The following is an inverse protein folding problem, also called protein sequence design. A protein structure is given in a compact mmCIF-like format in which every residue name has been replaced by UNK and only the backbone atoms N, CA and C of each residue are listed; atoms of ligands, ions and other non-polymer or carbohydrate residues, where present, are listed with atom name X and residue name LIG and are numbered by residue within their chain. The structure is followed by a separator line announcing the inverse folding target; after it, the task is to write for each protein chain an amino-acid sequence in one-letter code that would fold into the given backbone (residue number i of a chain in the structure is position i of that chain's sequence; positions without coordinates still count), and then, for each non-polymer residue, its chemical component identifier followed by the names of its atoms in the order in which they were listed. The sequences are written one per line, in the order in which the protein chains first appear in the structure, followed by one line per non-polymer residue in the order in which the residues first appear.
data_IF_854532700946
#
_entry.id   IF_854532700946
#
_cell.length_a   1.000
_cell.length_b   1.000
_cell.length_c   1.000
_cell.angle_alpha   90.00
_cell.angle_beta   90.00
_cell.angle_gamma   90.00
#
_symmetry.space_group_name_H-M   'P 1'
#
loop_
_entity.id
_entity.type
_entity.pdbx_description
1 polymer ?
#
# COMPACT_ATOMS: atom_id res chain seq x y z
N UNK A 1 49.51 25.91 11.16
CA UNK A 1 49.05 25.12 9.94
C UNK A 1 49.17 23.88 10.81
N UNK A 2 47.51 23.54 10.57
CA UNK A 2 47.03 22.27 11.41
C UNK A 2 45.54 22.26 10.82
N UNK A 3 46.26 21.32 10.28
CA UNK A 3 44.68 20.70 9.37
C UNK A 3 43.57 19.71 10.27
N UNK A 4 42.35 19.96 10.59
CA UNK A 4 41.84 18.92 11.42
C UNK A 4 41.32 17.26 10.84
N UNK A 5 41.41 16.30 11.62
CA UNK A 5 41.43 15.03 11.49
C UNK A 5 39.74 14.41 11.64
N UNK A 6 39.10 13.71 10.34
CA UNK A 6 38.02 13.15 10.27
C UNK A 6 38.22 11.80 11.13
N UNK A 7 37.27 11.76 11.68
CA UNK A 7 36.58 10.41 12.78
C UNK A 7 36.03 9.59 11.76
N UNK A 8 36.06 8.50 11.50
CA UNK A 8 35.11 7.93 10.35
C UNK A 8 34.67 6.91 11.80
N UNK A 9 33.56 7.14 11.76
CA UNK A 9 32.20 5.89 12.14
C UNK A 9 32.28 4.98 11.50
N UNK A 10 32.57 3.65 11.62
CA UNK A 10 32.13 2.67 10.82
C UNK A 10 30.96 1.72 11.94
N UNK A 11 29.66 2.26 11.61
CA UNK A 11 28.84 1.06 12.23
C UNK A 11 28.62 0.29 11.47
N UNK A 12 28.95 -1.13 12.16
CA UNK A 12 28.95 -2.64 11.63
C UNK A 12 27.63 -3.19 12.43
N UNK A 13 26.65 -3.02 11.41
CA UNK A 13 25.63 -3.79 12.00
C UNK A 13 25.61 -5.13 12.21
N UNK A 14 25.78 -6.16 13.30
CA UNK A 14 25.63 -7.24 13.35
C UNK A 14 24.33 -8.13 12.98
N UNK A 15 24.53 -8.75 12.22
CA UNK A 15 23.01 -9.97 11.25
C UNK A 15 23.25 -10.93 12.82
N UNK A 16 22.12 -10.78 13.60
CA UNK A 16 21.64 -12.46 14.43
C UNK A 16 20.54 -12.92 13.73
N UNK A 17 21.21 -14.62 13.19
CA UNK A 17 20.55 -15.32 12.46
C UNK A 17 20.81 -15.82 13.71
N UNK A 18 19.60 -16.56 14.34
CA UNK A 18 19.23 -17.69 15.16
C UNK A 18 19.33 -19.34 14.29
N UNK A 19 20.07 -20.19 14.89
CA UNK A 19 19.58 -20.93 13.82
C UNK A 19 18.80 -22.19 14.55
N UNK A 20 18.55 -23.12 13.58
CA UNK A 20 17.91 -23.97 14.84
C UNK A 20 18.10 -24.72 15.77
N UNK A 21 17.14 -25.14 16.13
CA UNK A 21 17.37 -26.10 17.64
C UNK A 21 16.91 -27.91 16.63
N UNK A 22 17.50 -28.93 16.63
CA UNK A 22 16.99 -30.15 16.25
C UNK A 22 16.24 -30.41 16.78
N UNK A 23 14.87 -30.78 15.84
CA UNK A 23 14.05 -31.83 16.12
C UNK A 23 12.66 -31.67 15.45
N UNK A 24 11.73 -32.56 14.29
CA UNK A 24 11.02 -33.21 13.76
C UNK A 24 10.55 -31.61 12.58
N UNK A 25 10.61 -32.54 11.67
CA UNK A 25 9.66 -31.67 10.13
C UNK A 25 8.83 -30.46 10.30
N UNK A 26 9.45 -29.27 10.19
CA UNK A 26 8.44 -28.13 10.40
C UNK A 26 9.08 -27.40 8.93
N UNK A 27 8.10 -27.05 8.21
CA UNK A 27 8.04 -26.09 7.17
C UNK A 27 9.24 -24.65 8.10
N UNK A 28 10.19 -24.41 7.00
CA UNK A 28 11.21 -23.45 7.58
C UNK A 28 9.82 -21.86 8.53
N UNK A 29 10.55 -21.59 9.27
CA UNK A 29 9.73 -20.21 10.01
C UNK A 29 9.73 -18.89 8.96
N UNK A 30 8.64 -18.35 8.68
CA UNK A 30 8.56 -17.42 7.84
C UNK A 30 9.71 -16.05 7.86
N UNK A 31 10.82 -15.78 7.11
CA UNK A 31 11.59 -14.84 7.36
C UNK A 31 11.14 -13.40 7.48
N UNK A 32 11.72 -13.26 8.37
CA UNK A 32 10.87 -11.56 9.59
C UNK A 32 12.47 -10.12 9.12
N UNK A 33 11.67 -8.69 8.73
CA UNK A 33 12.87 -7.68 8.66
C UNK A 33 12.91 -6.83 9.83
N UNK A 34 12.18 -6.91 10.81
CA UNK A 34 12.98 -6.19 11.89
C UNK A 34 12.10 -6.12 13.34
N UNK A 35 12.85 -6.58 14.43
CA UNK A 35 12.28 -6.67 15.73
C UNK A 35 12.96 -5.20 16.69
N UNK A 36 12.36 -4.10 16.72
CA UNK A 36 12.82 -3.25 17.94
C UNK A 36 14.11 -2.07 18.12
N UNK A 37 13.90 -1.87 18.49
CA UNK A 37 13.39 -0.81 19.69
C UNK A 37 12.15 -0.03 20.37
N UNK A 38 11.26 -0.32 20.66
CA UNK A 38 10.00 -0.09 21.37
C UNK A 38 8.13 0.28 20.50
N UNK A 39 8.79 0.62 19.42
CA UNK A 39 7.75 1.28 18.28
C UNK A 39 7.81 0.48 16.65
N UNK A 40 8.53 -0.13 16.54
CA UNK A 40 8.88 -0.25 14.88
C UNK A 40 7.75 -1.53 14.94
N UNK A 41 7.36 -1.76 13.75
CA UNK A 41 6.18 -2.99 13.52
C UNK A 41 6.70 -3.87 12.91
N UNK A 42 6.80 -5.47 13.80
CA UNK A 42 7.15 -6.64 13.00
C UNK A 42 6.86 -6.91 11.62
N UNK A 43 7.31 -6.67 10.83
CA UNK A 43 6.86 -6.92 9.83
C UNK A 43 7.50 -8.40 9.04
N UNK A 44 6.80 -9.55 8.05
CA UNK A 44 7.10 -10.58 7.89
C UNK A 44 7.08 -10.55 6.47
N UNK A 45 8.00 -11.44 5.84
CA UNK A 45 7.99 -11.54 3.91
C UNK A 45 6.54 -12.05 4.05
N UNK A 46 5.72 -12.51 2.91
CA UNK A 46 4.40 -12.53 2.76
C UNK A 46 5.11 -14.09 1.74
N UNK A 47 5.84 -14.29 1.15
CA UNK A 47 5.96 -15.75 0.72
C UNK A 47 7.37 -15.98 1.32
N UNK A 48 7.63 -17.74 0.81
CA UNK A 48 8.73 -18.15 1.22
C UNK A 48 10.13 -18.26 0.77
N UNK A 49 10.17 -16.80 0.16
CA UNK A 49 11.50 -16.98 -0.84
C UNK A 49 11.92 -15.93 -0.33
N UNK A 50 13.39 -16.41 0.04
CA UNK A 50 14.69 -15.29 1.30
C UNK A 50 14.88 -14.19 0.57
N UNK A 51 15.12 -14.22 -0.80
CA UNK A 51 16.07 -13.42 -1.85
C UNK A 51 15.71 -12.01 -1.51
N UNK A 52 14.52 -11.31 -0.94
CA UNK A 52 14.80 -10.12 -0.16
C UNK A 52 15.83 -9.72 1.12
N UNK A 53 15.29 -10.83 1.93
CA UNK A 53 16.14 -10.29 3.12
C UNK A 53 16.99 -10.70 3.35
N UNK A 54 18.05 -11.63 2.09
CA UNK A 54 19.35 -12.10 2.00
C UNK A 54 20.21 -11.01 1.00
N UNK A 55 19.25 -9.51 0.70
CA UNK A 55 19.91 -8.69 -0.04
C UNK A 55 19.92 -9.16 -1.86
N UNK A 56 19.25 -10.20 -2.19
CA UNK A 56 19.19 -10.57 -3.20
C UNK A 56 18.50 -9.27 -4.49
N UNK A 57 18.72 -9.36 -5.75
CA UNK A 57 18.73 -7.87 -6.75
C UNK A 57 16.58 -8.91 -7.03
N UNK A 58 16.12 -7.72 -7.70
CA UNK A 58 14.58 -8.21 -7.66
C UNK A 58 14.67 -9.58 -8.31
N UNK A 59 15.17 -9.64 -9.60
CA UNK A 59 15.03 -10.93 -10.62
C UNK A 59 14.65 -12.20 -9.89
N UNK A 60 15.38 -11.93 -8.48
CA UNK A 60 15.92 -13.32 -7.29
C UNK A 60 14.17 -13.26 -6.77
N UNK A 61 13.44 -12.67 -7.03
CA UNK A 61 12.00 -12.61 -5.62
C UNK A 61 10.63 -12.01 -6.79
N UNK A 62 10.52 -10.76 -7.87
CA UNK A 62 9.41 -10.25 -8.01
C UNK A 62 9.47 -10.77 -9.36
N UNK A 63 7.91 -11.07 -9.77
CA UNK A 63 7.12 -11.70 -10.89
C UNK A 63 6.97 -10.57 -12.00
N UNK A 64 7.66 -10.64 -13.19
CA UNK A 64 7.21 -9.88 -13.95
C UNK A 64 6.44 -10.25 -14.99
N UNK A 65 5.86 -9.13 -15.62
CA UNK A 65 4.58 -9.55 -16.32
C UNK A 65 4.89 -9.84 -17.66
N UNK A 66 4.10 -10.20 -18.77
CA UNK A 66 4.33 -10.76 -20.15
C UNK A 66 4.96 -10.46 -20.42
N UNK A 67 5.86 -8.74 -20.72
CA UNK A 67 6.70 -8.62 -20.94
C UNK A 67 8.26 -8.87 -20.48
N UNK A 68 8.59 -9.53 -19.64
CA UNK A 68 9.57 -9.96 -18.94
C UNK A 68 10.40 -8.93 -18.20
N UNK A 69 10.30 -8.02 -18.52
CA UNK A 69 11.13 -6.75 -17.94
C UNK A 69 10.68 -7.10 -15.81
N UNK A 70 11.21 -7.19 -15.12
CA UNK A 70 11.27 -7.27 -13.63
C UNK A 70 10.77 -6.51 -12.86
N UNK A 71 10.93 -4.83 -13.31
CA UNK A 71 10.19 -4.02 -12.37
C UNK A 71 8.86 -3.94 -12.91
N UNK A 72 8.13 -4.21 -13.86
CA UNK A 72 6.84 -3.99 -14.24
C UNK A 72 5.93 -4.82 -12.91
N UNK A 73 6.73 -6.00 -12.37
CA UNK A 73 6.34 -6.55 -11.04
C UNK A 73 6.27 -5.44 -9.77
N UNK A 74 7.17 -4.47 -9.83
CA UNK A 74 7.65 -3.02 -8.69
C UNK A 74 6.19 -2.99 -8.55
N UNK A 75 5.80 -2.03 -7.57
CA UNK A 75 5.12 -0.50 -7.19
C UNK A 75 5.46 0.54 -8.34
N UNK A 76 4.50 1.27 -8.87
CA UNK A 76 4.68 2.24 -9.67
C UNK A 76 4.13 2.47 -10.96
N UNK A 77 4.78 3.75 -11.49
CA UNK A 77 4.86 3.51 -13.13
C UNK A 77 5.38 2.83 -13.53
N UNK A 78 5.04 1.22 -13.59
CA UNK A 78 6.15 0.14 -14.07
C UNK A 78 5.31 -0.47 -15.21
N UNK A 79 4.35 -0.34 -15.41
CA UNK A 79 3.43 -1.09 -16.87
C UNK A 79 2.98 -1.08 -18.04
N UNK A 80 3.28 -0.59 -19.36
CA UNK A 80 3.05 -0.25 -20.42
C UNK A 80 3.94 0.94 -20.92
N UNK A 81 5.25 0.85 -20.70
CA UNK A 81 6.02 1.87 -20.41
C UNK A 81 5.75 2.95 -19.73
N UNK A 82 5.64 2.73 -18.61
CA UNK A 82 5.40 3.75 -17.64
C UNK A 82 3.69 4.56 -17.34
N UNK A 83 2.91 4.13 -18.31
CA UNK A 83 2.00 4.70 -18.59
C UNK A 83 0.50 4.26 -17.64
N UNK A 84 0.78 2.63 -17.19
CA UNK A 84 -0.09 1.74 -15.94
C UNK A 84 0.56 1.94 -14.90
N UNK A 85 -0.40 2.12 -13.73
CA UNK A 85 0.71 1.90 -12.50
C UNK A 85 0.16 0.52 -12.03
N UNK A 86 0.95 -0.12 -11.33
CA UNK A 86 0.38 -1.08 -10.25
C UNK A 86 0.91 -0.60 -8.76
N UNK A 87 0.17 -0.97 -8.11
CA UNK A 87 -0.15 -0.87 -6.89
C UNK A 87 0.15 -2.13 -6.22
N UNK A 88 1.13 -2.30 -6.42
CA UNK A 88 1.66 -3.22 -4.50
C UNK A 88 3.02 -4.22 -5.39
N UNK A 89 3.05 -5.09 -5.31
CA UNK A 89 4.63 -5.77 -5.81
C UNK A 89 3.91 -7.47 -5.60
N UNK A 90 4.72 -7.84 -7.21
CA UNK A 90 4.04 -9.75 -7.64
C UNK A 90 5.52 -9.91 -7.14
N UNK A 91 4.91 -11.19 -6.51
CA UNK A 91 6.44 -12.09 -5.96
C UNK A 91 5.74 -13.56 -6.44
N UNK A 92 6.90 -13.95 -7.10
CA UNK A 92 6.85 -15.45 -8.23
C UNK A 92 6.92 -16.49 -6.54
N UNK A 93 6.61 -17.89 -6.87
CA UNK A 93 6.53 -18.72 -5.95
C UNK A 93 8.02 -19.50 -6.61
N UNK A 94 8.58 -20.26 -5.26
CA UNK A 94 9.66 -21.37 -5.03
C UNK A 94 8.99 -22.67 -5.80
N UNK A 95 8.06 -23.45 -5.02
CA UNK A 95 7.75 -24.12 -5.40
C UNK A 95 6.25 -24.82 -5.87
N UNK A 96 6.11 -25.48 -6.95
CA UNK A 96 5.12 -25.97 -7.60
C UNK A 96 4.73 -27.56 -7.40
N UNK A 97 3.83 -27.79 -8.18
CA UNK A 97 3.07 -29.45 -8.06
C UNK A 97 2.95 -29.94 -9.37
N UNK A 98 2.90 -31.51 -9.55
CA UNK A 98 2.67 -31.82 -10.50
C UNK A 98 1.90 -31.53 -11.68
N UNK A 99 1.24 -30.66 -11.58
CA UNK A 99 0.13 -29.88 -12.63
C UNK A 99 1.06 -28.40 -12.71
N UNK A 100 1.81 -27.80 -11.75
CA UNK A 100 2.61 -26.12 -12.63
C UNK A 100 2.39 -25.51 -11.54
N UNK A 101 1.30 -25.97 -10.60
CA UNK A 101 0.54 -25.18 -9.68
C UNK A 101 1.26 -24.56 -8.36
N UNK A 102 1.30 -23.35 -7.71
CA UNK A 102 1.95 -22.92 -7.07
C UNK A 102 1.58 -23.92 -5.54
N UNK A 103 2.41 -24.34 -4.45
CA UNK A 103 2.20 -24.87 -3.37
C UNK A 103 3.03 -23.95 -2.32
N UNK A 104 3.44 -22.73 -2.64
CA UNK A 104 3.80 -22.10 -1.49
C UNK A 104 2.76 -21.04 -0.15
N UNK A 105 3.26 -21.42 0.70
CA UNK A 105 1.82 -20.70 1.76
C UNK A 105 2.21 -19.12 1.69
N UNK A 106 1.18 -18.03 1.51
CA UNK A 106 1.34 -16.90 1.97
C UNK A 106 1.39 -16.58 3.75
N UNK A 107 1.72 -15.74 3.83
CA UNK A 107 2.28 -15.36 5.61
C UNK A 107 1.52 -14.15 5.43
N UNK A 108 0.68 -14.33 6.86
CA UNK A 108 0.46 -12.67 7.15
C UNK A 108 1.10 -11.62 7.87
N UNK A 109 1.55 -10.58 6.61
CA UNK A 109 2.87 -9.75 6.67
C UNK A 109 3.01 -9.07 8.10
N UNK A 110 2.25 -9.44 8.81
CA UNK A 110 1.87 -8.21 10.49
C UNK A 110 0.25 -9.21 11.61
N UNK A 111 0.61 -8.82 12.77
CA UNK A 111 -0.60 -9.46 13.14
C UNK A 111 -1.62 -8.22 13.17
N UNK A 112 -3.00 -9.01 12.94
CA UNK A 112 -3.53 -8.48 12.75
C UNK A 112 -5.15 -9.08 12.84
N UNK A 113 -6.18 -8.58 12.22
CA UNK A 113 -7.65 -8.88 11.79
C UNK A 113 -7.82 -9.15 10.32
N UNK A 114 -8.56 -10.19 9.57
CA UNK A 114 -9.17 -10.66 8.73
C UNK A 114 -10.01 -9.84 8.36
N UNK A 115 -10.23 -8.86 7.44
CA UNK A 115 -10.98 -8.20 7.21
C UNK A 115 -12.33 -8.53 6.35
N UNK A 116 -11.48 -8.98 4.90
CA UNK A 116 -12.60 -9.71 3.70
C UNK A 116 -11.49 -10.87 3.16
N UNK A 117 -12.33 -11.38 2.72
CA UNK A 117 -11.80 -12.58 2.25
C UNK A 117 -12.99 -12.91 1.15
N UNK A 118 -12.24 -12.72 -0.20
CA UNK A 118 -12.93 -13.27 -1.16
C UNK A 118 -12.39 -14.55 -1.79
N UNK A 119 -13.54 -15.56 -1.92
CA UNK A 119 -12.95 -16.89 -2.35
C UNK A 119 -13.62 -17.03 -3.85
N UNK A 120 -14.65 -16.45 -4.54
CA UNK A 120 -14.98 -16.38 -5.91
C UNK A 120 -13.48 -15.50 -6.74
N UNK A 121 -13.27 -16.68 -7.52
CA UNK A 121 -12.17 -15.70 -8.28
C UNK A 121 -12.48 -14.92 -9.28
N UNK A 122 -13.60 -15.07 -9.94
CA UNK A 122 -14.11 -14.39 -10.95
C UNK A 122 -14.59 -12.97 -10.37
N UNK A 123 -15.17 -12.47 -9.41
CA UNK A 123 -15.26 -11.36 -9.11
C UNK A 123 -14.53 -9.54 -8.54
N UNK A 124 -13.37 -10.17 -9.08
CA UNK A 124 -12.70 -8.82 -9.17
C UNK A 124 -10.91 -9.54 -10.14
N UNK A 125 -10.43 -8.66 -10.69
CA UNK A 125 -9.19 -8.86 -11.14
C UNK A 125 -8.08 -9.29 -10.11
N UNK A 126 -8.21 -8.96 -8.89
CA UNK A 126 -7.02 -9.80 -7.80
C UNK A 126 -7.49 -11.45 -7.36
N UNK A 127 -8.67 -11.49 -8.52
CA UNK A 127 -9.22 -13.07 -7.95
C UNK A 127 -9.69 -13.69 -6.38
N UNK A 128 -9.04 -14.56 -6.21
CA UNK A 128 -9.40 -14.73 -4.83
C UNK A 128 -8.66 -13.62 -3.71
N UNK A 129 -8.56 -13.53 -2.92
CA UNK A 129 -7.80 -12.24 -1.91
C UNK A 129 -8.25 -12.34 -0.68
N UNK A 130 -7.47 -11.67 0.21
CA UNK A 130 -7.53 -11.62 1.77
C UNK A 130 -7.44 -10.43 1.97
N UNK A 131 -8.07 -9.42 2.85
CA UNK A 131 -7.45 -8.36 3.66
C UNK A 131 -7.64 -8.51 5.16
N UNK A 132 -6.36 -8.19 5.91
CA UNK A 132 -5.77 -7.70 6.94
C UNK A 132 -5.54 -6.56 7.08
N UNK A 133 -6.61 -5.71 8.29
CA UNK A 133 -6.34 -4.59 9.08
C UNK A 133 -5.30 -4.86 10.43
N UNK A 134 -3.97 -3.91 10.53
CA UNK A 134 -3.34 -4.02 11.47
C UNK A 134 -3.85 -2.90 12.09
N UNK A 135 -4.34 -3.08 12.78
CA UNK A 135 -4.66 -2.02 14.88
C UNK A 135 -3.71 -1.64 15.11
N UNK A 136 -3.12 -2.36 15.65
CA UNK A 136 -1.71 -1.97 15.98
C UNK A 136 -0.63 -1.06 15.67
N UNK A 137 -0.77 -1.37 14.21
CA UNK A 137 0.32 -0.29 13.55
C UNK A 137 -0.18 0.96 13.71
N UNK A 138 1.01 2.20 13.50
CA UNK A 138 0.80 3.56 13.69
C UNK A 138 1.07 4.51 12.28
N UNK A 139 -0.01 4.36 11.38
CA UNK A 139 -1.02 4.49 11.96
C UNK A 139 -1.96 3.16 11.25
N UNK A 140 -3.15 2.92 11.42
CA UNK A 140 -3.29 1.79 11.20
C UNK A 140 -3.27 0.85 9.93
N UNK A 141 -2.69 0.11 9.17
CA UNK A 141 -2.45 -0.20 7.82
C UNK A 141 -3.30 -1.32 7.09
N UNK A 142 -3.57 -1.41 5.86
CA UNK A 142 -4.11 -2.59 5.92
C UNK A 142 -3.07 -3.30 4.89
N UNK A 143 -3.19 -4.63 4.88
CA UNK A 143 -2.78 -5.43 3.73
C UNK A 143 -3.45 -6.26 2.89
N UNK A 144 -2.70 -6.46 1.81
CA UNK A 144 -4.07 -7.09 0.73
C UNK A 144 -3.59 -8.73 -0.41
N UNK A 145 -3.32 -9.68 0.34
CA UNK A 145 -3.06 -10.94 -0.76
C UNK A 145 -3.93 -11.71 -1.39
N UNK A 146 -3.26 -11.32 -3.03
CA UNK A 146 -4.27 -11.50 -3.96
C UNK A 146 -3.71 -13.14 -5.11
N UNK A 147 -4.70 -13.07 -6.34
CA UNK A 147 -4.00 -14.03 -7.15
C UNK A 147 -3.97 -15.67 -6.08
N UNK A 148 -4.44 -15.70 -4.81
CA UNK A 148 -4.46 -16.72 -4.16
C UNK A 148 -4.79 -18.59 -4.95
N UNK A 149 -4.63 -19.48 -4.70
CA UNK A 149 -5.26 -20.66 -4.98
C UNK A 149 -6.31 -21.14 -4.09
N UNK A 150 -5.80 -20.77 -2.80
CA UNK A 150 -6.77 -21.25 -1.59
C UNK A 150 -6.56 -20.20 -0.32
N UNK A 151 -7.69 -20.13 0.03
CA UNK A 151 -7.48 -19.67 1.61
C UNK A 151 -7.23 -20.74 2.60
N UNK A 152 -6.54 -20.32 3.61
CA UNK A 152 -6.15 -20.87 5.25
C UNK A 152 -7.74 -21.77 5.52
N UNK A 153 -7.98 -23.06 5.52
CA UNK A 153 -9.06 -23.49 6.09
C UNK A 153 -9.12 -23.24 7.65
N UNK A 154 -10.31 -22.40 7.78
CA UNK A 154 -10.83 -22.16 9.39
C UNK A 154 -10.59 -20.97 9.05
N UNK A 155 -10.21 -20.18 8.09
CA UNK A 155 -9.97 -18.48 8.10
C UNK A 155 -11.16 -17.98 8.14
N UNK A 156 -11.51 -17.19 8.66
CA UNK A 156 -12.75 -16.55 8.12
C UNK A 156 -12.42 -14.59 8.85
N UNK A 157 -13.60 -13.93 8.09
CA UNK A 157 -13.50 -12.61 8.30
C UNK A 157 -13.88 -12.55 10.02
N UNK A 158 -13.34 -11.40 10.60
CA UNK A 158 -13.32 -11.63 12.30
C UNK A 158 -11.82 -12.07 12.82
N UNK A 159 -11.55 -13.18 12.07
CA UNK A 159 -9.99 -14.25 12.53
C UNK A 159 -8.74 -13.47 12.98
N UNK A 160 -8.18 -13.23 13.98
CA UNK A 160 -7.23 -12.63 14.44
C UNK A 160 -5.92 -13.49 13.59
N UNK A 161 -5.27 -13.27 13.46
CA UNK A 161 -3.37 -13.62 12.57
C UNK A 161 -3.00 -13.15 13.53
N UNK A 162 -1.44 -13.89 13.67
CA UNK A 162 -0.23 -13.76 14.05
C UNK A 162 0.50 -13.41 12.87
N UNK A 163 1.94 -12.50 12.79
CA UNK A 163 2.63 -12.21 11.54
C UNK A 163 3.20 -13.57 11.26
N UNK A 164 3.84 -13.93 10.13
CA UNK A 164 4.33 -15.14 10.19
C UNK A 164 3.35 -16.63 9.60
N UNK A 165 1.97 -16.49 10.33
CA UNK A 165 0.33 -16.53 10.19
C UNK A 165 0.49 -17.55 8.76
N UNK A 166 0.36 -18.52 8.34
CA UNK A 166 -0.60 -18.99 7.13
C UNK A 166 -1.65 -18.84 7.14
N UNK A 167 -2.05 -18.06 6.17
CA UNK A 167 -3.43 -17.75 5.42
C UNK A 167 -3.73 -18.10 4.31
N UNK A 168 -3.16 -18.54 3.72
CA UNK A 168 -3.32 -19.27 2.24
C UNK A 168 -2.27 -20.13 1.47
N UNK A 169 -2.72 -19.87 -0.01
CA UNK A 169 -1.17 -20.65 -0.97
C UNK A 169 -1.55 -19.49 -2.15
N UNK A 170 -0.46 -19.36 -2.40
CA UNK A 170 -0.16 -18.82 -3.72
C UNK A 170 -0.90 -19.30 -4.83
N UNK A 171 -1.36 -18.18 -5.76
CA UNK A 171 -1.42 -19.05 -6.92
C UNK A 171 -1.65 -18.53 -8.43
N UNK A 172 -2.86 -18.13 -8.84
CA UNK A 172 -2.51 -17.58 -10.44
C UNK A 172 -3.89 -17.58 -10.52
N UNK A 173 -5.23 -17.05 -9.80
CA UNK A 173 -6.60 -16.71 -10.02
C UNK A 173 -6.92 -15.32 -9.64
N UNK A 174 -8.11 -14.88 -11.27
CA UNK A 174 -7.87 -13.89 -11.48
C UNK A 174 -9.59 -13.86 -12.45
N UNK A 175 -10.25 -12.67 -12.19
CA UNK A 175 -11.37 -12.47 -12.67
C UNK A 175 -11.20 -11.66 -14.14
N UNK A 176 -11.25 -11.51 -15.19
CA UNK A 176 -11.40 -10.93 -16.12
C UNK A 176 -10.51 -11.18 -17.53
N UNK A 177 -9.15 -11.97 -17.08
CA UNK A 177 -8.04 -12.37 -17.71
C UNK A 177 -7.64 -13.76 -16.84
N UNK A 178 -6.64 -14.76 -17.61
CA UNK A 178 -5.57 -15.55 -17.34
C UNK A 178 -4.13 -15.45 -16.86
N UNK A 179 -3.70 -15.71 -15.86
CA UNK A 179 -2.87 -15.72 -15.48
C UNK A 179 -1.83 -16.35 -15.90
N UNK A 180 -0.85 -17.06 -16.47
CA UNK A 180 -0.51 -18.44 -17.01
C UNK A 180 0.01 -18.87 -15.77
N UNK A 181 0.50 -20.64 -15.56
CA UNK A 181 1.22 -21.10 -14.45
C UNK A 181 2.63 -20.92 -14.33
N UNK A 182 3.53 -20.63 -15.44
CA UNK A 182 4.81 -19.84 -15.01
C UNK A 182 4.82 -18.52 -14.69
N UNK A 183 3.88 -17.66 -14.92
CA UNK A 183 3.48 -16.27 -14.42
C UNK A 183 2.50 -16.50 -12.66
N UNK A 184 2.26 -17.45 -12.05
CA UNK A 184 1.69 -17.97 -10.97
C UNK A 184 2.38 -16.81 -10.03
N UNK A 185 1.40 -15.94 -9.03
CA UNK A 185 2.70 -14.79 -7.90
C UNK A 185 1.50 -14.50 -7.07
N UNK A 186 2.16 -13.82 -5.69
CA UNK A 186 1.34 -13.06 -4.79
C UNK A 186 1.55 -11.74 -5.63
N UNK A 187 0.27 -11.49 -5.35
CA UNK A 187 -0.06 -9.89 -5.76
C UNK A 187 0.26 -8.91 -4.14
N UNK A 188 0.94 -8.32 -3.72
CA UNK A 188 0.67 -8.11 -2.50
C UNK A 188 0.55 -6.69 -2.69
N UNK A 189 -0.21 -6.12 -1.39
CA UNK A 189 -0.22 -4.46 -1.06
C UNK A 189 0.04 -4.11 0.48
N UNK A 190 0.05 -3.17 0.93
CA UNK A 190 0.08 -2.38 1.93
C UNK A 190 -0.12 -0.96 1.70
N UNK A 191 -1.42 -0.42 2.87
CA UNK A 191 -1.84 0.32 1.91
C UNK A 191 -3.00 1.49 3.46
N UNK A 192 -3.63 2.40 2.68
CA UNK A 192 -4.86 2.71 3.67
C UNK A 192 -6.29 2.33 3.21
N UNK A 193 -7.27 2.65 3.73
CA UNK A 193 -8.64 2.76 3.72
C UNK A 193 -9.07 3.78 3.34
N UNK A 194 -9.55 4.12 1.87
CA UNK A 194 -9.83 5.90 1.99
C UNK A 194 -11.43 6.13 2.31
N UNK A 195 -12.62 5.19 2.34
CA UNK A 195 -13.59 6.10 2.62
C UNK A 195 -14.28 4.66 3.68
N UNK A 196 -15.34 5.25 4.28
CA UNK A 196 -16.36 4.04 4.71
C UNK A 196 -17.29 4.06 4.31
N UNK A 197 -17.53 4.99 3.47
CA UNK A 197 -19.06 5.64 2.94
C UNK A 197 -18.55 4.90 1.25
N UNK A 198 -18.20 4.34 1.21
CA UNK A 198 -17.82 3.48 -0.02
C UNK A 198 -18.37 3.07 -1.20
N UNK A 199 -19.29 2.12 -0.51
CA UNK A 199 -20.44 1.98 -1.62
C UNK A 199 -21.39 3.12 -2.14
N UNK A 200 -21.60 4.07 -1.62
CA UNK A 200 -22.47 5.20 -1.97
C UNK A 200 -21.46 5.96 -2.91
N UNK A 201 -20.05 6.03 -2.65
CA UNK A 201 -18.91 6.62 -3.58
C UNK A 201 -19.30 5.56 -5.45
N UNK A 202 -19.68 3.88 -4.99
CA UNK A 202 -19.36 2.78 -6.32
C UNK A 202 -20.37 3.42 -6.37
N UNK A 203 -21.43 3.17 -6.04
CA UNK A 203 -22.58 3.77 -7.02
C UNK A 203 -23.17 4.67 -7.91
N UNK A 204 -22.41 5.50 -7.97
CA UNK A 204 -21.92 6.94 -8.74
C UNK A 204 -21.12 6.82 -9.59
N UNK A 205 -20.41 5.61 -9.71
CA UNK A 205 -19.40 5.21 -11.01
C UNK A 205 -20.08 4.27 -12.01
N UNK A 206 -19.89 4.35 -13.01
CA UNK A 206 -20.58 3.60 -14.26
C UNK A 206 -19.72 2.21 -14.72
N UNK A 207 -19.25 1.35 -13.10
CA UNK A 207 -18.77 0.39 -13.31
C UNK A 207 -18.88 -0.78 -13.98
N UNK A 208 -21.25 -0.87 -14.70
CA UNK A 208 -21.50 -1.81 -15.29
C UNK A 208 -21.60 -3.49 -14.18
N UNK A 209 -21.48 -3.22 -12.89
CA UNK A 209 -20.68 -4.51 -12.11
C UNK A 209 -21.03 -3.87 -10.66
N UNK A 210 -22.21 -5.05 -10.00
CA UNK A 210 -21.95 -4.64 -8.22
C UNK A 210 -20.94 -4.68 -7.65
N UNK A 211 -20.89 -3.89 -6.89
CA UNK A 211 -19.92 -4.14 -5.63
C UNK A 211 -19.92 -5.64 -5.18
N UNK A 212 -18.96 -6.67 -5.21
CA UNK A 212 -18.87 -7.86 -4.40
C UNK A 212 -18.05 -7.27 -3.18
N UNK A 213 -17.64 -6.61 -2.91
CA UNK A 213 -16.11 -6.34 -2.00
C UNK A 213 -16.69 -5.34 -0.47
N UNK A 214 -17.92 -4.78 -0.80
CA UNK A 214 -18.03 -3.46 0.09
C UNK A 214 -17.01 -2.70 0.52
N UNK A 215 -16.76 -2.56 1.51
CA UNK A 215 -15.92 -1.22 1.51
C UNK A 215 -14.36 -1.71 1.49
N UNK A 216 -14.17 -3.18 1.36
CA UNK A 216 -12.39 -3.47 1.05
C UNK A 216 -12.53 -4.28 -0.48
N UNK A 217 -13.25 -3.69 -1.17
CA UNK A 217 -12.40 -3.35 -2.69
C UNK A 217 -11.43 -2.58 -2.78
N UNK A 218 -10.67 -3.00 -3.71
CA UNK A 218 -9.51 -2.35 -3.57
C UNK A 218 -9.12 -1.25 -4.79
N UNK A 219 -10.75 -0.45 -5.07
CA UNK A 219 -10.31 0.93 -5.41
C UNK A 219 -10.58 1.82 -4.00
N UNK A 220 -11.31 1.17 -3.21
CA UNK A 220 -10.91 1.80 -2.08
C UNK A 220 -9.78 2.04 -0.94
N UNK A 221 -8.84 1.17 -1.50
CA UNK A 221 -7.88 0.97 -0.84
C UNK A 221 -6.86 1.68 -1.48
N UNK A 222 -5.86 2.58 -1.17
CA UNK A 222 -4.92 2.87 -1.63
C UNK A 222 -2.92 2.91 -0.95
N UNK A 223 -2.73 1.75 -1.82
CA UNK A 223 -1.35 1.26 -1.43
C UNK A 223 -0.01 2.35 -1.17
N UNK A 224 0.92 1.96 -0.93
CA UNK A 224 2.41 2.68 -1.19
C UNK A 224 3.17 1.59 -0.86
N UNK A 225 4.19 1.80 -1.81
CA UNK A 225 5.52 0.65 -1.98
C UNK A 225 6.19 0.41 -1.00
N UNK A 226 5.55 -1.21 -0.87
CA UNK A 226 5.86 -1.97 0.11
C UNK A 226 7.68 -2.20 0.56
N UNK A 227 8.09 -2.36 -0.70
CA UNK A 227 9.59 -2.39 -1.02
C UNK A 227 10.41 -1.33 -0.10
N UNK A 228 10.13 0.21 -0.96
CA UNK A 228 10.67 1.20 -0.09
C UNK A 228 10.47 1.55 1.26
N UNK A 229 9.14 1.25 2.02
CA UNK A 229 8.92 1.08 3.23
C UNK A 229 10.08 0.31 4.22
N UNK A 230 9.91 -1.52 3.84
CA UNK A 230 11.06 -2.04 4.21
C UNK A 230 12.41 -1.73 4.34
N UNK A 231 12.97 -1.05 2.78
CA UNK A 231 14.31 -0.71 2.63
C UNK A 231 14.83 0.23 3.94
N UNK A 232 13.71 1.41 3.91
CA UNK A 232 13.96 2.79 4.88
C UNK A 232 13.66 1.89 6.27
N UNK A 233 12.95 0.92 6.64
CA UNK A 233 12.44 0.48 7.80
C UNK A 233 13.76 0.18 8.21
N UNK A 234 14.98 -1.09 7.55
CA UNK A 234 15.79 -1.84 7.72
C UNK A 234 16.84 -0.92 7.70
N UNK A 235 16.78 0.36 6.65
CA UNK A 235 18.38 1.11 7.24
C UNK A 235 17.77 2.63 7.80
N UNK A 236 17.07 2.36 9.05
CA UNK A 236 16.35 2.87 9.97
C UNK A 236 16.53 4.42 9.54
N UNK A 237 15.97 4.95 7.80
CA UNK A 237 15.41 6.18 7.23
C UNK A 237 14.11 6.75 7.94
N UNK A 238 13.57 5.97 8.24
CA UNK A 238 11.93 5.97 9.54
C UNK A 238 11.85 4.52 10.08
N UNK A 239 11.31 4.80 10.83
CA UNK A 239 10.71 4.30 12.28
C UNK A 239 9.39 3.63 12.17
N UNK A 240 8.33 3.66 11.12
CA UNK A 240 7.32 2.92 11.18
C UNK A 240 6.38 4.09 9.94
N UNK A 241 5.20 3.51 9.79
CA UNK A 241 4.23 3.99 8.82
C UNK A 241 3.74 5.24 9.04
N UNK A 242 3.58 5.43 10.17
CA UNK A 242 3.30 7.45 10.53
C UNK A 242 5.04 7.90 9.80
N UNK A 243 5.84 7.79 10.04
CA UNK A 243 7.24 8.57 9.25
C UNK A 243 7.23 8.35 8.33
N UNK A 244 7.31 6.72 7.50
CA UNK A 244 7.16 6.65 5.85
C UNK A 244 6.50 7.53 5.21
N UNK A 245 4.72 7.74 6.18
CA UNK A 245 3.51 7.80 5.16
C UNK A 245 4.33 9.62 4.85
N UNK A 246 4.36 10.43 6.15
CA UNK A 246 4.47 12.06 6.24
C UNK A 246 5.55 12.24 5.43
N UNK A 247 6.21 11.66 5.37
CA UNK A 247 7.53 11.96 4.39
C UNK A 247 7.77 11.34 2.78
N UNK A 248 6.40 11.29 2.91
CA UNK A 248 6.51 11.24 1.00
C UNK A 248 6.64 11.97 0.24
N UNK A 249 7.47 12.66 -0.44
CA UNK A 249 7.02 13.35 -1.25
C UNK A 249 5.63 14.24 -2.11
N UNK A 250 5.32 15.36 -1.39
CA UNK A 250 4.16 15.59 -1.91
C UNK A 250 4.12 16.50 -3.40
N UNK A 251 3.06 15.91 -4.25
CA UNK A 251 3.02 16.12 -5.81
C UNK A 251 1.96 16.78 -5.51
N UNK A 252 1.21 17.13 -5.05
CA UNK A 252 -0.06 18.17 -4.82
C UNK A 252 -0.80 18.39 -3.78
N UNK A 253 -1.01 19.74 -3.46
CA UNK A 253 -1.28 20.03 -1.97
C UNK A 253 -2.96 20.90 -2.75
N UNK A 254 -3.86 20.48 -1.61
CA UNK A 254 -5.33 21.33 -1.96
C UNK A 254 -5.89 22.03 -0.77
N UNK A 255 -6.52 22.51 -1.17
CA UNK A 255 -7.24 23.44 0.25
C UNK A 255 -9.17 22.89 -0.30
N UNK A 256 -9.53 22.53 0.45
CA UNK A 256 -11.17 22.36 0.25
C UNK A 256 -11.66 22.82 1.79
N UNK A 257 -13.11 23.49 0.97
CA UNK A 257 -14.08 24.53 1.40
C UNK A 257 -14.94 23.62 2.37
N UNK A 258 -15.05 23.57 3.58
CA UNK A 258 -16.26 23.23 4.65
C UNK A 258 -15.94 21.78 5.40
N UNK A 259 -16.59 20.78 5.98
CA UNK A 259 -16.29 19.51 6.55
C UNK A 259 -15.54 19.72 7.59
N UNK A 260 -16.68 19.24 8.94
CA UNK A 260 -15.74 19.02 9.77
C UNK A 260 -15.36 17.52 9.58
N UNK A 261 -14.86 16.75 10.87
CA UNK A 261 -13.59 16.27 10.94
C UNK A 261 -14.10 14.61 9.69
N UNK A 262 -13.15 14.44 8.64
CA UNK A 262 -13.68 13.80 7.44
C UNK A 262 -13.57 12.00 8.56
N UNK A 263 -14.18 11.04 7.84
CA UNK A 263 -13.94 10.06 8.36
C UNK A 263 -12.73 9.03 8.06
N UNK A 264 -11.91 9.71 7.05
CA UNK A 264 -10.51 9.54 6.82
C UNK A 264 -9.71 10.29 8.20
N UNK A 265 -9.59 10.69 8.24
CA UNK A 265 -9.17 11.64 9.35
C UNK A 265 -9.13 11.20 10.77
N UNK A 266 -10.33 10.84 11.21
CA UNK A 266 -10.91 9.76 12.28
C UNK A 266 -10.29 8.83 12.58
N UNK A 267 -9.90 7.75 11.41
CA UNK A 267 -9.02 6.51 11.15
C UNK A 267 -7.94 7.11 11.47
N UNK A 268 -6.71 8.17 10.61
CA UNK A 268 -5.33 8.01 10.56
C UNK A 268 -5.52 9.35 11.21
N UNK A 269 -5.63 10.01 12.65
CA UNK A 269 -5.61 11.35 13.20
C UNK A 269 -4.03 11.04 13.23
N UNK A 270 -3.03 10.42 13.15
CA UNK A 270 -1.46 10.12 13.27
C UNK A 270 -1.01 11.06 11.92
N UNK A 271 -1.94 11.10 10.64
CA UNK A 271 -1.47 12.23 9.65
C UNK A 271 -2.11 13.33 9.65
N UNK A 272 -2.80 13.79 10.63
CA UNK A 272 -3.10 15.55 10.80
C UNK A 272 -2.16 16.13 11.75
N UNK A 273 -1.39 17.32 11.36
CA UNK A 273 -0.97 18.23 11.85
C UNK A 273 -1.79 19.71 12.64
N UNK A 274 -2.04 19.79 13.54
CA UNK A 274 -2.51 20.95 13.73
C UNK A 274 -3.80 20.67 14.95
N UNK A 275 -4.40 21.66 15.33
CA UNK A 275 -5.83 21.39 16.40
C UNK A 275 -7.03 21.45 15.59
N UNK A 276 -7.51 19.84 16.14
CA UNK A 276 -8.80 19.44 15.85
C UNK A 276 -9.77 19.60 16.98
N UNK A 277 -10.05 20.38 17.56
CA UNK A 277 -10.87 20.44 18.91
C UNK A 277 -12.09 20.98 18.41
N UNK A 278 -11.89 21.98 18.29
CA UNK A 278 -12.81 23.06 17.51
C UNK A 278 -13.03 22.08 15.89
N UNK A 279 -14.49 21.97 14.84
CA UNK A 279 -14.55 21.11 13.91
C UNK A 279 -13.62 22.37 12.93
N UNK A 280 -13.00 21.92 12.06
CA UNK A 280 -12.43 22.78 11.10
C UNK A 280 -13.21 22.96 9.95
N UNK A 281 -12.84 24.46 9.75
CA UNK A 281 -13.60 25.27 8.28
C UNK A 281 -13.44 24.33 7.04
N UNK A 282 -12.26 23.47 7.04
CA UNK A 282 -11.95 23.05 5.83
C UNK A 282 -10.59 22.20 6.36
N UNK A 283 -9.79 21.80 5.10
CA UNK A 283 -8.89 21.19 4.89
C UNK A 283 -7.39 21.47 4.11
N UNK A 284 -6.15 21.77 4.55
CA UNK A 284 -5.38 21.66 3.51
C UNK A 284 -4.96 20.37 3.48
N UNK A 285 -4.52 19.72 1.94
CA UNK A 285 -4.22 18.48 2.46
C UNK A 285 -3.36 17.73 0.98
N UNK A 286 -1.87 16.82 1.38
CA UNK A 286 -1.06 17.41 0.73
C UNK A 286 -1.16 15.44 0.38
N UNK A 287 -0.84 15.41 -0.84
CA UNK A 287 -0.99 14.11 -1.87
C UNK A 287 -0.30 13.67 -2.48
N UNK A 288 0.30 12.43 -2.51
CA UNK A 288 1.71 11.54 -3.64
C UNK A 288 1.41 11.80 -4.57
N UNK A 289 1.60 11.50 -5.33
CA UNK A 289 1.92 11.40 -7.03
C UNK A 289 0.67 10.28 -7.63
N UNK A 290 0.94 9.36 -6.60
CA UNK A 290 -0.62 8.18 -7.02
C UNK A 290 -1.52 8.41 -6.37
N UNK A 291 -2.10 9.75 -5.10
CA UNK A 291 -3.14 10.43 -4.76
C UNK A 291 -3.34 9.44 -3.17
N UNK A 292 -2.59 9.09 -2.62
CA UNK A 292 -3.16 8.68 -1.18
C UNK A 292 -2.18 10.05 -0.52
N UNK A 293 -3.33 10.25 0.48
CA UNK A 293 -3.29 11.60 1.43
C UNK A 293 -2.16 11.58 2.44
N UNK A 294 -1.54 12.49 2.43
CA UNK A 294 -0.55 12.09 3.79
C UNK A 294 -0.03 13.26 4.70
N UNK A 295 -0.75 14.57 4.56
CA UNK A 295 -0.55 15.24 5.79
C UNK A 295 -2.04 16.02 5.37
N UNK A 296 -2.49 16.22 6.56
CA UNK A 296 -3.81 16.84 6.45
C UNK A 296 -3.73 18.13 7.57
N UNK A 297 -3.86 19.47 7.31
CA UNK A 297 -3.42 20.42 8.29
C UNK A 297 -5.08 20.99 8.14
N UNK A 298 -5.71 21.21 9.32
CA UNK A 298 -7.33 22.30 9.63
C UNK A 298 -6.74 23.47 8.83
N UNK A 299 -7.74 23.87 7.94
CA UNK A 299 -7.14 25.63 7.54
C UNK A 299 -8.06 26.79 8.99
N UNK A 300 -7.04 27.31 8.40
CA UNK A 300 -7.01 28.65 9.04
C UNK A 300 -8.61 29.38 8.15
N UNK A 301 -9.54 29.78 9.85
CA UNK A 301 -10.44 30.23 9.17
C UNK A 301 -10.62 31.65 8.27
N UNK A 302 -8.75 32.44 8.11
CA UNK A 302 -9.23 33.48 6.92
C UNK A 302 -8.36 32.97 6.05
N UNK A 303 -8.33 31.99 5.55
CA UNK A 303 -7.62 31.31 4.15
C UNK A 303 -8.20 30.03 3.92
N UNK A 304 -9.79 30.62 3.70
CA UNK A 304 -10.65 29.88 3.23
C UNK A 304 -10.59 29.78 1.23
N UNK A 305 -10.29 28.50 0.46
CA UNK A 305 -10.30 28.59 -0.95
C UNK A 305 -11.72 29.15 -1.35
N UNK A 306 -11.92 30.15 -2.59
CA UNK A 306 -12.79 30.71 -3.20
C UNK A 306 -13.52 29.60 -3.47
N UNK A 307 -13.21 28.34 -3.95
CA UNK A 307 -14.13 27.16 -4.30
C UNK A 307 -13.95 26.53 -3.96
N UNK A 308 -14.77 25.19 -4.00
CA UNK A 308 -14.75 23.63 -3.10
C UNK A 308 -13.61 23.12 -2.56
N UNK A 309 -12.73 23.16 -4.06
CA UNK A 309 -11.48 22.63 -4.21
C UNK A 309 -10.49 23.48 -4.43
N UNK A 310 -9.47 24.11 -4.36
CA UNK A 310 -8.34 24.83 -5.06
C UNK A 310 -7.24 24.08 -4.75
N UNK A 311 -6.44 24.15 -6.06
CA UNK A 311 -4.86 23.13 -5.52
C UNK A 311 -3.88 24.70 -6.11
N UNK A 312 -2.99 24.89 -4.19
CA UNK A 312 -2.18 25.39 -4.26
C UNK A 312 -0.75 25.01 -3.88
N UNK A 313 -0.32 23.66 -4.76
CA UNK A 313 0.71 23.46 -5.18
C UNK A 313 0.96 22.43 -5.86
N UNK A 314 1.41 22.19 -6.56
CA UNK A 314 2.40 21.22 -8.26
C UNK A 314 3.33 21.52 -7.65
N UNK A 315 3.97 19.44 -7.62
CA UNK A 315 5.60 19.71 -7.71
C UNK A 315 5.72 19.14 -9.78
N UNK A 316 6.19 19.54 -10.73
CA UNK A 316 5.64 18.88 -11.76
C UNK A 316 6.83 18.36 -12.03
N UNK A 317 7.82 17.74 -11.27
CA UNK A 317 9.13 16.98 -11.52
C UNK A 317 9.14 16.03 -11.29
N UNK A 318 8.11 15.52 -9.83
CA UNK A 318 7.89 14.11 -9.34
C UNK A 318 6.62 13.95 -10.07
N UNK A 319 5.71 14.64 -10.98
CA UNK A 319 4.27 14.23 -11.45
C UNK A 319 5.18 13.59 -12.88
N UNK A 320 6.16 14.83 -13.70
CA UNK A 320 6.72 14.17 -15.07
C UNK A 320 7.33 12.75 -14.93
N UNK A 321 8.07 12.71 -13.58
CA UNK A 321 8.51 11.32 -13.65
C UNK A 321 7.95 10.15 -12.94
N UNK A 322 6.34 10.48 -12.99
CA UNK A 322 5.06 9.52 -13.08
C UNK A 322 3.70 9.81 -13.54
N UNK A 323 4.37 9.30 -15.04
CA UNK A 323 2.87 9.62 -15.96
C UNK A 323 1.84 8.81 -15.79
N UNK A 324 1.47 7.91 -15.21
CA UNK A 324 0.87 7.06 -15.06
C UNK A 324 -0.55 7.59 -14.56
N UNK A 325 -0.36 8.28 -13.80
CA UNK A 325 -1.61 9.10 -12.90
C UNK A 325 -2.06 10.43 -13.34
N UNK A 326 -2.75 11.15 -13.29
CA UNK A 326 -3.11 12.75 -13.82
C UNK A 326 -3.74 13.26 -12.41
N UNK A 327 -2.93 13.83 -11.50
CA UNK A 327 -3.02 14.66 -10.39
C UNK A 327 -3.93 16.12 -10.88
N UNK A 328 -3.23 16.56 -11.72
CA UNK A 328 -4.13 17.68 -12.10
C UNK A 328 -4.23 18.17 -13.66
N UNK A 329 -5.29 18.98 -14.10
CA UNK A 329 -5.26 19.66 -15.21
C UNK A 329 -4.78 21.19 -15.34
N UNK A 330 -4.01 21.83 -16.04
CA UNK A 330 -3.89 22.81 -16.54
C UNK A 330 -4.86 23.83 -16.58
N UNK A 331 -5.37 24.88 -16.32
CA UNK A 331 -6.17 26.00 -16.68
C UNK A 331 -5.84 27.17 -17.16
N UNK A 332 -6.44 27.63 -17.79
CA UNK A 332 -6.22 29.22 -18.24
C UNK A 332 -5.83 30.10 -17.43
N UNK A 333 -4.82 30.92 -17.42
CA UNK A 333 -4.47 31.56 -16.08
C UNK A 333 -3.36 31.41 -15.24
N UNK A 334 -2.80 30.01 -15.73
CA UNK A 334 -1.86 29.26 -15.09
C UNK A 334 -2.52 28.41 -13.71
N UNK A 335 -3.33 28.57 -13.99
CA UNK A 335 -4.29 27.83 -12.66
C UNK A 335 -4.23 26.18 -12.56
N UNK A 336 -4.62 25.55 -11.72
CA UNK A 336 -4.76 23.52 -11.75
C UNK A 336 -5.93 23.20 -11.50
N UNK A 337 -7.15 22.22 -11.96
CA UNK A 337 -7.95 21.67 -10.95
C UNK A 337 -7.55 20.36 -11.04
N UNK A 338 -8.46 19.76 -10.38
CA UNK A 338 -8.24 18.10 -9.84
C UNK A 338 -8.22 17.44 -10.98
N UNK A 339 -7.46 16.50 -11.39
CA UNK A 339 -7.18 15.66 -12.62
C UNK A 339 -7.58 13.95 -12.18
N UNK A 340 -8.43 13.10 -12.94
CA UNK A 340 -8.61 12.17 -12.49
C UNK A 340 -8.56 11.24 -11.67
N UNK A 341 -7.27 11.46 -11.56
CA UNK A 341 -7.25 10.88 -10.07
C UNK A 341 -7.17 11.34 -8.85
N UNK A 342 -6.90 12.61 -8.49
CA UNK A 342 -7.37 13.06 -7.50
C UNK A 342 -8.76 13.56 -7.65
N UNK A 343 -9.57 13.65 -8.30
CA UNK A 343 -10.73 13.83 -8.48
C UNK A 343 -11.65 12.61 -8.05
N UNK A 344 -11.01 11.28 -8.00
CA UNK A 344 -11.37 9.95 -7.44
C UNK A 344 -10.95 9.92 -6.03
N UNK A 345 -9.52 10.30 -5.47
CA UNK A 345 -9.57 10.20 -4.17
C UNK A 345 -10.12 11.66 -3.45
N UNK A 346 -10.72 12.54 -3.82
CA UNK A 346 -11.33 13.70 -3.16
C UNK A 346 -12.25 13.08 -3.05
N UNK A 347 -13.53 12.40 -4.09
CA UNK A 347 -14.80 11.85 -3.87
C UNK A 347 -14.71 10.67 -3.07
N UNK A 348 -14.06 10.01 -2.76
CA UNK A 348 -13.30 9.10 -2.19
C UNK A 348 -13.35 9.53 -0.40
N UNK A 349 -12.89 10.78 -0.17
CA UNK A 349 -12.66 11.38 0.93
C UNK A 349 -13.60 12.26 1.17
N UNK A 350 -14.36 12.54 0.39
CA UNK A 350 -15.22 13.82 0.99
C UNK A 350 -16.08 13.44 -0.10
N UNK A 351 -17.32 12.90 0.50
CA UNK A 351 -18.37 12.48 -0.38
C UNK A 351 -19.54 13.66 -0.72
N UNK A 352 -19.50 14.94 0.60
CA UNK A 352 -20.21 16.21 -0.11
C UNK A 352 -19.53 17.03 -1.32
N UNK A 353 -18.32 16.64 -1.84
CA UNK A 353 -17.97 17.59 -2.87
C UNK A 353 -18.34 16.25 -4.02
N UNK A 354 -19.59 17.13 -4.78
CA UNK A 354 -20.35 16.47 -5.92
C UNK A 354 -19.69 17.14 -6.80
#
# INVERSE_FOLDING_TARGET
MGGPRIWSILAVAGLMIAGPARGGGSDPSPPFVVGEPDDAPTVYWPTPNPAYLQGRPFEDYVQPTATGEVVSGLFGCVRNQGRRFHEGIDLFPLRRDRRGESIDPVYAAMAGVVRHISTVAGHSSYGRYIVVEHPAARPAVITLYSHLRSIQPGLTVGSEVSGGQVIGVLGRSAGGYVIPPDRAHLHFEVGLRMSSDFQDWFDRQDFGSPNHHGIWNGINLTGFDFHDFLDRLRTEQVRGFTDYLIRQPPAVTVRIRGGGVPDFVRRYPELVFGDTATPPVGWEISFTWYGLPVVWQPLDPTAQPDRPVEVIQVDHELLGRHPCHRMVEPRPGGRYEPGPRLREALGLLFPSLR
#
